data_IF_822119952600
#
_entry.id   IF_822119952600
#
_cell.length_a   1.000
_cell.length_b   1.000
_cell.length_c   1.000
_cell.angle_alpha   90.00
_cell.angle_beta   90.00
_cell.angle_gamma   90.00
#
_symmetry.space_group_name_H-M   'P 1'
#
loop_
_entity.id
_entity.type
_entity.pdbx_description
1 polymer ?
#
# COMPACT_ATOMS: atom_id res chain seq x y z
N UNK A 1 5.62 7.58 25.41
CA UNK A 1 5.39 5.85 25.93
C UNK A 1 6.57 5.78 25.92
N UNK A 2 7.36 4.86 26.97
CA UNK A 2 8.22 4.36 27.27
C UNK A 2 8.88 3.56 26.15
N UNK A 3 10.11 3.71 25.74
CA UNK A 3 10.72 2.65 24.81
C UNK A 3 10.02 1.21 24.76
N UNK A 4 10.09 0.56 26.32
CA UNK A 4 10.16 -0.59 26.09
C UNK A 4 8.73 -1.03 25.52
N UNK A 5 7.69 0.03 25.59
CA UNK A 5 6.11 -0.31 25.13
C UNK A 5 6.62 -0.18 23.12
N UNK A 6 7.54 0.46 22.94
CA UNK A 6 7.10 1.11 21.69
C UNK A 6 8.01 -0.31 20.95
N UNK A 7 8.70 -1.21 21.40
CA UNK A 7 9.48 -2.19 20.88
C UNK A 7 7.81 -3.10 20.53
N UNK A 8 7.03 -3.13 21.04
CA UNK A 8 5.93 -4.08 20.98
C UNK A 8 4.34 -3.42 20.11
N UNK A 9 3.71 -4.60 19.46
CA UNK A 9 2.74 -3.99 19.57
C UNK A 9 1.24 -3.93 20.76
N UNK A 10 0.70 -3.03 20.26
CA UNK A 10 0.04 -2.15 21.38
C UNK A 10 -1.21 -2.37 20.68
N UNK A 11 -2.45 -2.71 20.92
CA UNK A 11 -3.74 -2.06 20.73
C UNK A 11 -3.96 -1.04 21.75
N UNK A 12 -5.56 -0.11 21.22
CA UNK A 12 -5.81 0.84 22.13
C UNK A 12 -7.05 0.53 21.70
N UNK A 13 -7.37 0.45 22.74
CA UNK A 13 -8.99 0.10 22.22
C UNK A 13 -10.38 1.41 22.90
N UNK A 14 -10.90 1.55 22.11
CA UNK A 14 -12.37 2.50 23.03
C UNK A 14 -13.72 3.09 21.75
N UNK A 15 -14.57 3.58 22.57
CA UNK A 15 -15.35 4.32 21.91
C UNK A 15 -15.24 5.05 21.09
N UNK A 16 -15.81 5.63 19.72
CA UNK A 16 -16.05 6.36 19.14
C UNK A 16 -15.90 7.99 19.56
N UNK A 17 -15.11 9.12 19.33
CA UNK A 17 -14.98 10.16 20.37
C UNK A 17 -14.45 10.50 21.58
N UNK A 18 -13.92 8.95 21.76
CA UNK A 18 -13.07 9.08 23.16
C UNK A 18 -11.47 9.67 23.23
N UNK A 19 -11.52 10.15 21.98
CA UNK A 19 -9.80 10.49 21.34
C UNK A 19 -8.34 9.19 21.08
N UNK A 20 -8.99 8.79 20.75
CA UNK A 20 -8.21 7.72 20.45
C UNK A 20 -7.36 7.91 18.91
N UNK A 21 -7.85 8.70 18.23
CA UNK A 21 -7.01 9.43 16.88
C UNK A 21 -6.20 10.39 18.00
N UNK A 22 -6.58 11.34 18.42
CA UNK A 22 -5.96 12.63 19.44
C UNK A 22 -4.70 11.35 19.79
N UNK A 23 -4.93 10.54 20.67
CA UNK A 23 -4.08 9.78 21.48
C UNK A 23 -2.76 9.17 20.31
N UNK A 24 -3.41 8.83 19.03
CA UNK A 24 -2.23 8.06 17.91
C UNK A 24 -1.52 9.64 17.34
N UNK A 25 -2.25 10.56 17.13
CA UNK A 25 -1.64 11.55 16.80
C UNK A 25 -0.29 11.91 17.42
N UNK A 26 -0.37 12.19 19.15
CA UNK A 26 0.60 12.53 19.86
C UNK A 26 1.84 11.40 20.13
N UNK A 27 1.32 9.87 19.71
CA UNK A 27 2.43 9.18 19.53
C UNK A 27 3.43 8.81 18.68
N UNK A 28 2.74 9.24 17.27
CA UNK A 28 3.23 10.30 16.12
C UNK A 28 3.82 11.10 16.42
N UNK A 29 3.90 12.18 17.25
CA UNK A 29 4.78 13.46 17.49
C UNK A 29 5.86 13.28 17.96
N UNK A 30 6.03 12.04 18.56
CA UNK A 30 6.76 11.54 19.88
C UNK A 30 7.52 11.27 19.15
N UNK A 31 7.12 10.20 18.23
CA UNK A 31 8.43 9.51 17.21
C UNK A 31 9.03 10.64 16.06
N UNK A 32 8.61 11.22 15.98
CA UNK A 32 8.97 12.26 14.31
C UNK A 32 9.96 13.06 15.60
N UNK A 33 9.67 13.95 16.55
CA UNK A 33 10.44 14.59 17.31
C UNK A 33 11.95 13.84 17.99
N UNK A 34 11.68 12.30 17.84
CA UNK A 34 13.06 11.60 18.00
C UNK A 34 14.16 11.29 17.19
N UNK A 35 13.35 11.76 15.66
CA UNK A 35 13.67 11.54 14.61
C UNK A 35 13.67 10.18 13.76
N UNK A 36 12.53 9.55 14.14
CA UNK A 36 11.89 8.16 14.01
C UNK A 36 10.72 8.10 12.98
N UNK A 37 10.49 7.43 12.18
CA UNK A 37 9.47 7.04 11.17
C UNK A 37 7.95 6.23 11.84
N UNK A 38 7.40 6.66 10.76
CA UNK A 38 6.31 6.06 11.17
C UNK A 38 4.60 5.79 9.88
N UNK A 39 4.56 4.96 10.07
CA UNK A 39 3.23 4.40 8.99
C UNK A 39 2.15 4.61 9.64
N UNK A 40 1.15 5.64 8.88
CA UNK A 40 -0.46 5.83 9.57
C UNK A 40 -1.13 5.56 8.38
N UNK A 41 -2.44 4.50 8.60
CA UNK A 41 -2.71 3.74 8.03
C UNK A 41 -4.81 4.68 8.55
N UNK A 42 -5.55 5.11 8.37
CA UNK A 42 -6.91 5.78 8.43
C UNK A 42 -7.42 5.62 7.51
N UNK A 43 -8.82 4.80 8.10
CA UNK A 43 -9.58 4.15 7.23
C UNK A 43 -11.04 5.56 7.23
N UNK A 44 -10.91 6.52 7.87
CA UNK A 44 -12.13 7.33 8.02
C UNK A 44 -11.67 8.52 6.99
N UNK A 45 -10.80 8.56 6.71
CA UNK A 45 -10.46 10.02 5.61
C UNK A 45 -10.62 11.26 6.03
N UNK A 46 -9.94 11.66 7.19
CA UNK A 46 -10.16 12.69 8.12
C UNK A 46 -8.83 13.60 7.56
N UNK A 47 -9.62 14.74 7.13
CA UNK A 47 -7.95 15.82 6.45
C UNK A 47 -7.82 16.86 7.38
N UNK A 48 -8.10 16.93 8.65
CA UNK A 48 -7.98 17.32 9.88
C UNK A 48 -6.90 16.42 10.64
N UNK A 49 -6.64 15.47 10.56
CA UNK A 49 -5.66 14.74 11.23
C UNK A 49 -4.91 14.58 9.53
N UNK A 50 -4.98 14.11 8.81
CA UNK A 50 -4.30 15.00 7.41
C UNK A 50 -3.47 16.02 7.56
N UNK A 51 -3.96 17.33 7.89
CA UNK A 51 -3.18 18.33 7.56
C UNK A 51 -2.69 18.60 9.25
N UNK A 52 -3.09 18.16 10.00
CA UNK A 52 -1.99 17.79 11.74
C UNK A 52 -0.85 17.26 11.52
N UNK A 53 -0.67 16.16 10.57
CA UNK A 53 0.39 15.16 10.17
C UNK A 53 1.69 16.05 9.49
N UNK A 54 0.77 17.00 8.46
CA UNK A 54 1.45 17.88 7.85
C UNK A 54 2.37 18.71 8.15
N UNK A 55 1.57 19.13 9.06
CA UNK A 55 1.76 20.56 10.23
C UNK A 55 2.99 20.18 11.11
N UNK A 56 2.92 18.38 11.53
CA UNK A 56 3.62 18.40 12.72
C UNK A 56 5.44 17.73 11.83
N UNK A 57 5.12 17.59 10.45
CA UNK A 57 6.35 17.06 9.93
C UNK A 57 6.91 18.88 9.51
N UNK A 58 6.21 19.58 9.06
CA UNK A 58 6.36 21.30 8.85
C UNK A 58 7.31 21.51 9.93
N UNK A 59 7.22 21.74 11.27
CA UNK A 59 7.72 21.78 12.47
C UNK A 59 9.15 21.61 12.68
N UNK A 60 8.64 20.18 12.56
CA UNK A 60 10.21 19.45 12.77
C UNK A 60 10.81 19.52 11.63
N UNK A 61 10.98 20.07 10.61
CA UNK A 61 12.03 20.38 9.62
C UNK A 61 11.69 18.77 8.46
N UNK A 62 10.61 18.19 8.71
CA UNK A 62 10.83 16.84 8.18
C UNK A 62 9.97 16.42 6.74
N UNK A 63 9.12 18.52 6.21
CA UNK A 63 8.04 18.21 4.99
C UNK A 63 8.63 17.53 4.15
N UNK A 64 9.60 17.61 4.04
CA UNK A 64 9.95 16.64 2.39
C UNK A 64 10.17 15.27 2.64
N UNK A 65 10.10 14.59 3.94
CA UNK A 65 10.23 13.02 3.98
C UNK A 65 8.57 12.65 4.39
N UNK A 66 7.47 13.36 4.28
CA UNK A 66 6.09 13.13 4.45
C UNK A 66 5.48 12.82 3.26
N UNK A 67 5.23 10.89 2.94
CA UNK A 67 4.65 10.83 1.59
C UNK A 67 2.81 10.68 2.35
N UNK A 68 1.99 11.15 1.45
CA UNK A 68 0.23 10.94 1.62
C UNK A 68 -0.22 10.04 0.89
N UNK A 69 -0.93 9.04 0.71
CA UNK A 69 -1.53 8.25 0.00
C UNK A 69 -2.85 8.91 0.21
N UNK A 70 -3.60 9.02 -0.93
CA UNK A 70 -5.12 9.37 -0.79
C UNK A 70 -5.69 8.92 -2.23
N UNK A 71 -6.41 8.31 -1.98
CA UNK A 71 -7.55 7.91 -3.49
C UNK A 71 -8.59 8.67 -3.88
N UNK A 72 -9.20 9.12 -2.62
CA UNK A 72 -10.13 10.55 -2.67
C UNK A 72 -9.96 11.68 -3.64
N UNK A 73 -8.69 12.34 -3.40
CA UNK A 73 -8.04 13.66 -3.05
C UNK A 73 -6.54 13.73 -3.79
N UNK A 74 -6.19 12.92 -5.12
CA UNK A 74 -5.81 12.32 -5.99
C UNK A 74 -4.71 14.14 -6.60
N UNK A 75 -5.27 14.80 -6.75
CA UNK A 75 -4.46 15.64 -6.84
C UNK A 75 -3.78 16.90 -5.76
N UNK A 76 -3.58 16.14 -4.60
CA UNK A 76 -2.95 16.18 -3.35
C UNK A 76 -2.47 15.52 -2.91
N UNK A 77 -2.07 13.91 -3.31
CA UNK A 77 -1.60 12.99 -3.25
C UNK A 77 -0.29 12.82 -4.15
N UNK A 78 0.65 11.80 -3.05
CA UNK A 78 1.54 11.53 -3.93
C UNK A 78 1.27 10.05 -4.36
N UNK A 79 2.18 10.26 -5.67
CA UNK A 79 1.71 8.69 -6.71
C UNK A 79 2.38 7.50 -6.11
N UNK A 80 1.48 6.03 -6.28
CA UNK A 80 2.20 5.05 -5.52
C UNK A 80 1.78 3.66 -6.40
N UNK A 81 3.00 3.07 -6.98
CA UNK A 81 2.77 2.05 -8.27
C UNK A 81 3.21 0.40 -7.21
N UNK A 82 2.24 -0.39 -6.56
CA UNK A 82 2.70 -1.05 -5.94
C UNK A 82 3.22 -2.12 -6.91
N UNK A 83 2.94 -2.22 -7.59
CA UNK A 83 3.17 -3.49 -8.93
C UNK A 83 4.97 -3.58 -9.61
N UNK A 84 5.69 -1.98 -9.50
CA UNK A 84 6.87 -1.68 -10.45
C UNK A 84 7.81 -2.25 -9.55
N UNK A 85 7.58 -3.09 -8.45
CA UNK A 85 9.00 -2.84 -7.46
C UNK A 85 8.72 -4.62 -6.66
N UNK A 86 9.87 -5.02 -6.86
CA UNK A 86 10.16 -6.80 -6.32
C UNK A 86 10.17 -7.55 -7.63
N UNK A 87 10.67 -9.03 -7.08
CA UNK A 87 10.64 -10.12 -8.19
C UNK A 87 9.04 -10.21 -8.92
N UNK A 88 9.49 -11.00 -9.86
CA UNK A 88 7.74 -11.46 -10.60
C UNK A 88 6.67 -11.61 -9.70
N UNK A 89 7.71 -13.17 -8.69
CA UNK A 89 6.50 -13.46 -7.83
C UNK A 89 6.28 -12.91 -6.14
N UNK A 90 7.25 -12.04 -6.00
CA UNK A 90 6.68 -10.48 -5.13
C UNK A 90 5.52 -10.00 -5.40
N UNK A 91 5.36 -9.80 -6.63
CA UNK A 91 4.36 -8.53 -7.60
C UNK A 91 3.23 -9.43 -7.58
N UNK A 92 3.41 -10.69 -8.30
CA UNK A 92 1.88 -11.70 -8.51
C UNK A 92 1.36 -12.26 -7.13
N UNK A 93 2.15 -12.60 -5.92
CA UNK A 93 1.96 -12.80 -4.44
C UNK A 93 1.18 -11.28 -4.68
N UNK A 94 1.66 -10.20 -4.17
CA UNK A 94 0.97 -8.57 -3.89
C UNK A 94 -0.54 -8.79 -4.01
N UNK A 95 -0.61 -8.94 -6.01
CA UNK A 95 -1.87 -9.12 -6.65
C UNK A 95 -2.58 -10.21 -5.84
N UNK A 96 -2.07 -11.31 -5.74
CA UNK A 96 -3.40 -12.43 -5.27
C UNK A 96 -4.03 -11.96 -3.93
N UNK A 97 -3.51 -11.42 -3.06
CA UNK A 97 -3.73 -10.94 -1.93
C UNK A 97 -4.32 -9.78 -1.86
N UNK A 98 -5.11 -9.44 -3.13
CA UNK A 98 -5.53 -8.79 -3.11
C UNK A 98 -7.13 -8.70 -3.63
N UNK A 99 -7.14 -10.25 -4.40
CA UNK A 99 -8.06 -11.15 -3.87
C UNK A 99 -8.53 -12.38 -3.00
N UNK A 100 -9.66 -11.82 -2.34
CA UNK A 100 -10.43 -12.62 -1.37
C UNK A 100 -10.37 -14.22 -1.60
N UNK A 101 -9.85 -15.22 -0.37
CA UNK A 101 -9.76 -16.31 -0.28
C UNK A 101 -11.46 -17.19 -0.43
N UNK A 102 -10.96 -17.65 -1.49
CA UNK A 102 -12.87 -18.98 -1.56
C UNK A 102 -12.05 -19.84 -0.56
N UNK A 103 -12.53 -19.74 0.97
CA UNK A 103 -12.50 -20.58 1.52
C UNK A 103 -13.14 -22.06 1.31
N UNK A 104 -14.17 -21.75 0.74
CA UNK A 104 -14.76 -23.23 0.98
C UNK A 104 -15.27 -24.07 -0.35
N UNK A 105 -14.08 -24.10 -1.36
CA UNK A 105 -14.11 -24.44 -2.81
C UNK A 105 -13.12 -25.30 -3.28
N UNK A 106 -13.30 -26.25 -3.10
CA UNK A 106 -12.23 -27.47 -3.42
C UNK A 106 -11.64 -27.03 -4.68
N UNK A 107 -12.01 -26.72 -5.87
CA UNK A 107 -11.49 -25.86 -7.07
C UNK A 107 -10.51 -24.94 -7.21
N UNK A 108 -11.15 -23.92 -5.76
CA UNK A 108 -10.58 -22.46 -5.57
C UNK A 108 -9.25 -22.52 -5.54
N UNK A 109 -8.57 -23.05 -4.64
CA UNK A 109 -6.85 -23.43 -4.46
C UNK A 109 -6.41 -23.49 -6.18
N UNK A 110 -6.73 -24.59 -6.71
CA UNK A 110 -6.15 -24.93 -7.93
C UNK A 110 -6.18 -23.74 -8.81
N UNK A 111 -7.34 -22.69 -9.24
CA UNK A 111 -7.28 -21.64 -9.90
C UNK A 111 -6.83 -20.61 -9.36
N UNK A 112 -6.65 -20.42 -7.77
CA UNK A 112 -5.99 -19.40 -7.63
C UNK A 112 -4.12 -19.75 -7.81
N UNK A 113 -3.92 -21.08 -7.19
CA UNK A 113 -2.49 -20.98 -8.08
C UNK A 113 -2.17 -21.19 -9.16
N UNK A 114 -2.94 -21.72 -10.36
CA UNK A 114 -2.98 -21.02 -12.00
C UNK A 114 -3.11 -19.38 -12.70
N UNK A 115 -3.81 -18.86 -11.51
CA UNK A 115 -3.49 -16.94 -11.41
C UNK A 115 -2.30 -16.70 -11.12
N UNK A 116 -2.06 -17.15 -10.11
CA UNK A 116 -0.69 -16.70 -9.30
C UNK A 116 0.78 -17.29 -10.52
N UNK A 117 0.73 -18.22 -10.81
CA UNK A 117 1.91 -18.46 -12.19
C UNK A 117 1.57 -17.86 -13.19
N UNK A 118 0.51 -17.49 -13.85
CA UNK A 118 0.05 -16.49 -15.06
C UNK A 118 0.01 -15.56 -14.83
N UNK A 119 0.17 -14.51 -13.55
CA UNK A 119 0.72 -13.43 -13.17
C UNK A 119 2.24 -13.16 -12.98
N UNK A 120 2.79 -13.86 -12.25
CA UNK A 120 3.94 -14.19 -12.34
C UNK A 120 4.68 -14.75 -13.84
N UNK A 121 4.25 -14.78 -14.80
CA UNK A 121 4.90 -15.49 -16.12
C UNK A 121 4.77 -13.70 -16.76
N UNK A 122 3.68 -13.12 -16.63
CA UNK A 122 2.67 -11.87 -17.15
C UNK A 122 4.09 -10.19 -16.78
N UNK A 123 4.37 -11.13 -15.80
CA UNK A 123 5.01 -9.79 -14.85
C UNK A 123 6.21 -9.80 -14.72
N UNK A 124 6.99 -11.08 -15.11
CA UNK A 124 8.49 -11.20 -15.78
C UNK A 124 8.60 -11.00 -17.30
N UNK A 125 7.36 -11.31 -18.21
CA UNK A 125 7.83 -10.61 -19.34
C UNK A 125 7.66 -8.82 -19.08
N UNK A 126 7.21 -8.81 -18.56
CA UNK A 126 7.42 -6.84 -18.52
C UNK A 126 8.08 -6.22 -17.63
N UNK A 127 8.88 -7.00 -16.62
CA UNK A 127 9.60 -6.77 -16.06
C UNK A 127 11.09 -6.75 -17.39
N UNK A 128 10.95 -8.15 -18.29
CA UNK A 128 12.08 -8.36 -19.13
C UNK A 128 12.15 -7.16 -20.52
N UNK A 129 10.75 -6.66 -20.66
CA UNK A 129 10.91 -5.36 -21.88
C UNK A 129 11.33 -4.20 -21.48
N UNK A 130 11.33 -4.18 -20.11
CA UNK A 130 12.26 -2.78 -19.77
C UNK A 130 11.30 -1.29 -19.38
N UNK A 131 10.10 -1.74 -19.86
CA UNK A 131 8.88 -0.86 -19.66
C UNK A 131 8.88 -0.34 -18.41
N UNK A 132 8.08 0.57 -18.27
CA UNK A 132 7.33 0.76 -16.69
C UNK A 132 5.86 0.16 -16.88
N UNK A 133 5.37 -0.17 -15.79
CA UNK A 133 3.65 -0.81 -15.98
C UNK A 133 3.09 -0.42 -15.12
N UNK A 134 1.73 -0.51 -14.67
CA UNK A 134 0.80 -0.22 -13.65
C UNK A 134 -0.12 -1.40 -13.83
N UNK A 135 -1.46 -1.12 -13.18
CA UNK A 135 -2.73 -2.02 -13.10
C UNK A 135 -3.27 -2.07 -14.24
N UNK A 136 -3.14 -0.44 -14.92
CA UNK A 136 -3.89 -0.76 -16.31
C UNK A 136 -3.58 -1.75 -17.49
N UNK A 137 -2.29 -1.78 -17.74
CA UNK A 137 -1.45 -2.47 -18.29
C UNK A 137 -1.62 -3.84 -18.17
N UNK A 138 -1.92 -4.46 -17.01
CA UNK A 138 -2.23 -5.47 -16.54
C UNK A 138 -3.55 -6.00 -16.62
N UNK A 139 -4.42 -4.98 -16.87
CA UNK A 139 -5.47 -5.10 -16.70
C UNK A 139 -5.79 -5.73 -18.35
N UNK A 140 -5.53 -4.78 -19.13
CA UNK A 140 -5.41 -4.96 -20.50
C UNK A 140 -5.18 -6.51 -21.06
N UNK A 141 -3.96 -7.04 -20.86
CA UNK A 141 -2.82 -8.22 -20.88
C UNK A 141 -3.63 -9.15 -20.50
N UNK A 142 -4.56 -8.77 -19.12
CA UNK A 142 -5.47 -10.55 -18.96
C UNK A 142 -6.57 -10.25 -19.54
N UNK A 143 -6.98 -9.43 -19.99
CA UNK A 143 -8.34 -9.31 -20.69
C UNK A 143 -8.49 -9.40 -22.64
N UNK A 144 -7.47 -9.01 -23.34
CA UNK A 144 -6.90 -9.14 -24.49
C UNK A 144 -5.47 -10.21 -24.88
N UNK A 145 -6.18 -10.82 -25.86
CA UNK A 145 -4.99 -12.00 -26.29
C UNK A 145 -4.06 -10.99 -27.47
N UNK A 146 -4.66 -10.53 -27.98
CA UNK A 146 -3.81 -9.35 -28.81
C UNK A 146 -3.07 -7.91 -28.47
N UNK A 147 -3.20 -8.35 -26.90
CA UNK A 147 -2.23 -7.11 -26.48
C UNK A 147 -1.13 -7.85 -25.95
N UNK A 148 -0.52 -9.03 -25.26
CA UNK A 148 0.50 -9.93 -25.46
C UNK A 148 1.40 -9.58 -26.87
N UNK A 149 0.68 -9.69 -27.77
CA UNK A 149 1.49 -9.96 -28.97
C UNK A 149 2.58 -8.72 -28.73
N UNK A 150 2.24 -7.61 -28.91
CA UNK A 150 2.85 -6.38 -28.93
C UNK A 150 3.74 -5.93 -27.01
N UNK A 151 4.24 -6.98 -26.48
CA UNK A 151 4.90 -6.68 -26.01
C UNK A 151 6.45 -7.24 -26.67
N UNK A 152 6.61 -7.44 -27.79
CA UNK A 152 7.37 -7.93 -28.55
C UNK A 152 8.42 -7.13 -29.12
N UNK A 153 7.45 -5.55 -29.36
CA UNK A 153 8.45 -4.03 -30.10
C UNK A 153 9.46 -3.45 -29.21
#
# INVERSE_FOLDING_TARGET
MPDILGQRHTAIVGQSGVGKTTLGEYILWQQTARGRGWLFIDAKIDRDTRDHLAYMAKVTGREDELYIIDVSDPDNANTYNPVLHGDPDEVASRLMNLIPSAENNPGADHYRQSANHALTVIIAALQASGQLYHFGDLSILLQSDRALENLRE
#
